data_IF_335198298144
#
_entry.id   IF_335198298144
#
_cell.length_a   1.000
_cell.length_b   1.000
_cell.length_c   1.000
_cell.angle_alpha   90.00
_cell.angle_beta   90.00
_cell.angle_gamma   90.00
#
_symmetry.space_group_name_H-M   'P 1'
#
loop_
_entity.id
_entity.type
_entity.pdbx_description
1 polymer ?
#
# COMPACT_ATOMS: atom_id res chain seq x y z
N UNK A 1 -8.35 -42.34 38.29
CA UNK A 1 -9.38 -43.31 37.83
C UNK A 1 -9.75 -43.00 36.65
N UNK A 2 -9.49 -43.67 35.67
CA UNK A 2 -9.94 -43.09 33.66
C UNK A 2 -11.02 -43.41 33.14
N UNK A 3 -12.20 -42.62 32.93
CA UNK A 3 -13.22 -43.24 32.14
C UNK A 3 -13.11 -42.02 30.82
N UNK A 4 -13.10 -42.97 29.84
CA UNK A 4 -12.86 -42.89 28.72
C UNK A 4 -14.86 -43.36 28.05
N UNK A 5 -14.98 -42.98 26.98
CA UNK A 5 -16.13 -43.26 25.87
C UNK A 5 -16.84 -42.37 25.87
N UNK A 6 -17.52 -41.61 24.36
CA UNK A 6 -17.38 -42.00 23.29
C UNK A 6 -17.46 -41.54 21.94
N UNK A 7 -16.87 -41.71 21.17
CA UNK A 7 -16.92 -41.12 19.83
C UNK A 7 -18.64 -40.82 19.18
N UNK A 8 -19.21 -39.54 18.54
CA UNK A 8 -20.18 -39.47 18.02
C UNK A 8 -19.45 -39.24 16.45
N UNK A 9 -19.08 -40.35 15.83
CA UNK A 9 -19.50 -39.93 13.69
C UNK A 9 -20.73 -39.71 13.49
N UNK A 10 -21.20 -39.21 13.05
CA UNK A 10 -22.99 -39.30 12.08
C UNK A 10 -22.04 -39.67 10.66
N UNK A 11 -22.27 -40.53 10.62
CA UNK A 11 -22.43 -41.02 8.95
C UNK A 11 -23.87 -41.70 8.30
N UNK A 12 -24.62 -40.90 7.50
CA UNK A 12 -25.36 -41.50 6.40
C UNK A 12 -25.24 -40.23 5.44
N UNK A 13 -24.95 -40.79 4.03
CA UNK A 13 -25.45 -41.88 3.08
C UNK A 13 -26.82 -41.04 2.52
N UNK A 14 -26.55 -40.18 1.20
CA UNK A 14 -26.80 -40.57 -0.21
C UNK A 14 -28.18 -40.83 -0.30
N UNK A 15 -28.57 -40.51 -1.61
CA UNK A 15 -28.62 -39.98 -3.01
C UNK A 15 -29.94 -39.43 -3.49
N UNK A 16 -29.56 -38.70 -4.41
CA UNK A 16 -29.50 -38.93 -5.88
C UNK A 16 -30.02 -37.70 -7.14
N UNK A 17 -29.14 -36.81 -7.64
CA UNK A 17 -28.95 -37.15 -9.34
C UNK A 17 -30.47 -37.26 -10.24
N UNK A 18 -29.08 -36.40 -11.41
CA UNK A 18 -29.73 -36.07 -12.57
C UNK A 18 -29.90 -34.66 -12.61
N UNK A 19 -29.18 -33.98 -13.61
CA UNK A 19 -28.46 -34.03 -14.63
C UNK A 19 -28.77 -33.23 -16.31
N UNK A 20 -28.11 -32.30 -16.96
CA UNK A 20 -28.13 -31.61 -18.06
C UNK A 20 -28.42 -30.51 -18.29
N UNK A 21 -27.56 -29.58 -18.79
CA UNK A 21 -26.50 -29.44 -20.00
C UNK A 21 -25.59 -29.08 -20.33
N UNK A 22 -24.75 -29.02 -20.69
CA UNK A 22 -23.61 -28.08 -21.13
C UNK A 22 -23.57 -27.44 -22.47
N UNK A 23 -23.23 -25.92 -22.33
CA UNK A 23 -23.03 -25.56 -23.69
C UNK A 23 -21.98 -24.53 -23.65
N UNK A 24 -20.89 -24.58 -24.32
CA UNK A 24 -19.41 -24.54 -24.87
C UNK A 24 -19.40 -23.57 -26.04
N UNK A 25 -19.25 -22.67 -26.02
CA UNK A 25 -18.94 -21.69 -27.24
C UNK A 25 -18.18 -20.27 -26.99
N UNK A 26 -16.84 -20.49 -26.61
CA UNK A 26 -15.97 -20.00 -27.33
C UNK A 26 -15.87 -18.56 -27.71
N UNK A 27 -14.64 -18.00 -27.27
CA UNK A 27 -14.33 -16.49 -27.10
C UNK A 27 -14.65 -15.56 -28.30
N UNK A 28 -14.86 -14.19 -27.94
CA UNK A 28 -13.50 -12.94 -28.54
C UNK A 28 -14.59 -11.73 -27.92
N UNK A 29 -13.94 -10.76 -28.02
CA UNK A 29 -13.31 -9.31 -28.07
C UNK A 29 -14.66 -8.12 -28.60
N UNK A 30 -14.34 -7.35 -27.80
CA UNK A 30 -14.49 -5.94 -27.80
C UNK A 30 -15.87 -4.94 -28.73
N UNK A 31 -16.08 -4.08 -27.39
CA UNK A 31 -16.32 -2.80 -28.22
C UNK A 31 -17.34 -1.99 -29.30
N UNK A 32 -18.24 -1.52 -28.57
CA UNK A 32 -18.30 -0.38 -29.39
C UNK A 32 -19.17 0.43 -30.37
N UNK A 33 -19.70 1.34 -30.03
CA UNK A 33 -21.25 1.76 -31.14
C UNK A 33 -20.51 2.57 -32.19
N UNK A 34 -21.25 2.08 -33.32
CA UNK A 34 -22.30 2.98 -34.99
C UNK A 34 -21.23 4.52 -34.64
N UNK A 35 -20.41 4.92 -35.86
CA UNK A 35 -20.07 5.98 -36.15
C UNK A 35 -19.69 6.62 -37.63
N UNK A 36 -20.80 6.80 -38.44
CA UNK A 36 -20.09 7.14 -39.84
C UNK A 36 -18.75 7.94 -40.24
N UNK A 37 -18.99 7.84 -41.37
CA UNK A 37 -17.81 8.62 -42.27
C UNK A 37 -16.07 8.79 -42.36
N UNK A 38 -15.59 7.95 -43.40
CA UNK A 38 -14.93 8.76 -44.56
C UNK A 38 -13.54 9.76 -44.26
N UNK A 39 -13.07 9.97 -45.37
CA UNK A 39 -12.06 9.48 -45.84
C UNK A 39 -11.05 9.86 -46.72
N UNK A 40 -9.62 9.43 -46.59
CA UNK A 40 -8.53 9.65 -47.39
C UNK A 40 -7.83 10.72 -47.06
N UNK A 41 -6.12 10.18 -47.06
CA UNK A 41 -5.23 10.17 -48.24
C UNK A 41 -4.11 9.56 -47.13
N UNK A 42 -3.39 9.35 -48.78
CA UNK A 42 -1.78 8.42 -48.20
C UNK A 42 -0.51 9.28 -48.00
N UNK A 43 0.43 8.61 -47.30
CA UNK A 43 1.46 8.29 -47.71
C UNK A 43 2.72 9.49 -47.95
N UNK A 44 3.83 9.66 -47.10
CA UNK A 44 5.55 10.03 -47.40
C UNK A 44 6.44 9.42 -45.98
N UNK A 45 7.19 8.61 -46.84
CA UNK A 45 7.97 7.31 -46.74
C UNK A 45 9.78 8.94 -46.01
N UNK A 46 10.50 8.14 -45.25
CA UNK A 46 11.58 7.78 -44.92
C UNK A 46 12.34 9.10 -44.42
N UNK A 47 13.80 9.22 -43.81
CA UNK A 47 15.06 8.27 -44.05
C UNK A 47 15.50 8.83 -42.50
N UNK A 48 16.40 7.74 -41.80
CA UNK A 48 17.34 7.45 -41.49
C UNK A 48 18.63 8.90 -41.22
N UNK A 49 19.28 9.16 -40.39
CA UNK A 49 21.10 8.81 -39.97
C UNK A 49 20.95 8.87 -38.43
N UNK A 50 22.00 7.73 -38.08
CA UNK A 50 23.11 7.75 -37.06
C UNK A 50 23.95 8.45 -36.27
N UNK A 51 24.19 8.39 -34.94
CA UNK A 51 25.49 8.81 -34.75
C UNK A 51 25.82 8.09 -33.41
N UNK A 52 26.70 7.32 -33.64
CA UNK A 52 27.56 6.46 -32.73
C UNK A 52 28.84 7.40 -31.58
N UNK A 53 29.20 7.30 -30.25
CA UNK A 53 30.48 7.35 -30.05
C UNK A 53 30.48 6.84 -28.66
N UNK A 54 31.80 5.77 -28.37
CA UNK A 54 31.85 5.02 -27.24
C UNK A 54 33.33 5.77 -26.90
N UNK A 55 33.06 5.71 -25.26
CA UNK A 55 34.61 5.07 -24.65
C UNK A 55 34.31 4.64 -23.00
N UNK A 56 34.33 3.80 -22.24
CA UNK A 56 35.08 3.02 -21.89
C UNK A 56 36.45 3.20 -20.55
N UNK A 57 36.12 3.16 -19.60
CA UNK A 57 36.48 2.35 -18.29
C UNK A 57 38.24 3.26 -17.91
N UNK A 58 38.24 3.07 -16.36
CA UNK A 58 39.01 2.27 -15.77
C UNK A 58 38.92 2.93 -14.22
N UNK A 59 38.65 2.72 -13.04
CA UNK A 59 39.08 2.40 -12.14
C UNK A 59 40.06 3.38 -11.06
N UNK A 60 39.64 3.45 -9.90
CA UNK A 60 40.41 3.54 -8.79
C UNK A 60 39.40 3.80 -7.51
N UNK A 61 39.41 3.26 -6.21
CA UNK A 61 38.97 3.51 -5.02
C UNK A 61 39.35 4.34 -4.45
N UNK A 62 38.85 4.71 -2.97
CA UNK A 62 39.11 5.47 -2.00
C UNK A 62 38.20 4.46 -1.14
N UNK A 63 38.19 3.81 0.10
CA UNK A 63 37.67 3.78 0.99
C UNK A 63 37.70 4.58 2.23
N UNK A 64 36.55 5.13 2.69
CA UNK A 64 36.61 6.27 3.78
C UNK A 64 35.71 5.85 4.67
N UNK A 65 36.00 5.34 5.58
CA UNK A 65 34.83 4.82 6.96
C UNK A 65 34.14 5.71 7.71
N UNK A 66 32.73 5.69 7.52
CA UNK A 66 32.30 5.72 9.16
C UNK A 66 32.42 7.30 9.81
N UNK A 67 31.52 8.38 9.44
CA UNK A 67 31.22 8.62 10.87
C UNK A 67 30.02 9.96 10.51
N UNK A 68 29.86 9.90 9.64
CA UNK A 68 28.37 10.75 9.10
C UNK A 68 27.04 10.67 8.69
N UNK A 69 27.24 9.10 9.15
CA UNK A 69 25.44 8.51 9.30
C UNK A 69 24.32 8.75 10.42
N UNK A 70 24.78 9.11 11.27
CA UNK A 70 23.88 9.50 12.80
C UNK A 70 23.73 11.09 12.68
N UNK A 71 24.86 12.20 12.77
CA UNK A 71 23.70 13.59 12.43
C UNK A 71 23.37 13.87 11.08
N UNK A 72 23.35 12.83 9.82
CA UNK A 72 22.74 13.14 8.81
C UNK A 72 21.17 12.14 9.05
N UNK A 73 20.94 11.24 9.44
CA UNK A 73 19.65 10.82 9.65
C UNK A 73 19.13 11.38 10.58
N UNK A 74 19.65 12.11 11.63
CA UNK A 74 18.67 12.93 12.23
C UNK A 74 17.80 13.86 11.77
N UNK A 75 18.69 15.11 10.63
CA UNK A 75 18.39 15.84 10.39
C UNK A 75 17.44 15.41 9.01
N UNK A 76 17.18 14.03 8.92
CA UNK A 76 16.05 13.99 7.50
C UNK A 76 14.63 13.52 7.69
N UNK A 77 13.96 13.60 9.01
CA UNK A 77 12.96 13.90 9.41
C UNK A 77 12.47 15.51 9.07
N UNK A 78 12.62 15.12 7.69
CA UNK A 78 11.27 16.13 6.84
C UNK A 78 9.88 16.20 7.71
N UNK A 79 9.08 16.85 7.58
CA UNK A 79 7.85 16.78 7.95
C UNK A 79 6.94 15.78 6.93
N UNK A 80 6.21 15.30 6.84
CA UNK A 80 5.64 14.22 6.60
C UNK A 80 5.06 15.36 4.66
N UNK A 81 5.04 14.44 3.56
CA UNK A 81 4.46 15.04 2.64
C UNK A 81 3.53 14.09 2.01
N UNK A 82 2.59 14.65 1.95
CA UNK A 82 1.13 13.48 1.30
C UNK A 82 1.77 13.42 -0.15
N UNK A 83 2.13 14.80 -0.67
CA UNK A 83 2.53 14.77 -2.78
C UNK A 83 3.61 13.72 -2.98
N UNK A 84 4.03 13.74 -1.80
CA UNK A 84 5.41 12.66 -2.38
C UNK A 84 5.04 10.96 -1.61
N UNK A 85 4.08 10.92 -0.74
CA UNK A 85 3.60 9.61 -0.24
C UNK A 85 2.67 9.17 -1.58
N UNK A 86 2.14 9.85 -2.01
CA UNK A 86 1.12 9.08 -3.12
C UNK A 86 1.73 8.79 -4.37
N UNK A 87 2.86 9.65 -4.97
CA UNK A 87 3.25 9.05 -5.76
C UNK A 87 4.63 7.88 -5.60
N UNK A 88 5.02 7.45 -4.10
CA UNK A 88 5.48 6.05 -3.50
C UNK A 88 6.81 6.29 -2.99
N UNK A 89 7.22 7.72 -2.90
CA UNK A 89 8.22 8.13 -2.56
C UNK A 89 8.08 8.32 -0.78
N UNK A 90 8.77 7.52 0.14
CA UNK A 90 8.42 7.52 1.59
C UNK A 90 9.28 8.11 2.50
N UNK A 91 10.14 8.54 1.96
CA UNK A 91 11.39 9.10 2.56
C UNK A 91 11.28 9.96 3.58
N UNK A 92 10.03 11.07 3.93
CA UNK A 92 9.54 12.01 4.65
C UNK A 92 8.73 11.19 5.92
N UNK A 93 8.58 9.80 5.77
CA UNK A 93 7.75 8.84 6.26
C UNK A 93 8.83 7.88 7.42
N UNK A 94 9.83 7.40 6.83
CA UNK A 94 10.75 6.81 6.72
C UNK A 94 10.98 6.58 8.47
N UNK A 95 11.43 5.39 8.77
CA UNK A 95 11.49 4.78 10.12
C UNK A 95 10.47 3.98 11.21
N UNK A 96 10.26 4.11 12.39
CA UNK A 96 9.88 2.94 13.40
C UNK A 96 8.82 4.35 13.65
N UNK A 97 7.33 3.14 13.41
CA UNK A 97 6.44 4.22 14.48
C UNK A 97 5.51 2.96 15.28
N UNK A 98 4.59 3.49 16.59
CA UNK A 98 4.70 2.89 17.54
C UNK A 98 3.28 3.34 18.12
N UNK A 99 2.12 2.69 18.09
CA UNK A 99 0.79 2.72 19.08
C UNK A 99 0.67 2.60 20.29
N UNK A 100 -0.32 3.17 21.06
CA UNK A 100 -0.16 3.17 22.41
C UNK A 100 -0.28 1.85 23.22
N UNK A 101 -0.75 0.66 22.40
CA UNK A 101 -0.23 -0.43 22.56
C UNK A 101 1.08 -1.47 22.32
N UNK A 102 2.05 -0.60 21.98
CA UNK A 102 3.36 -1.51 21.81
C UNK A 102 3.58 -1.79 19.89
N UNK A 103 2.25 -1.71 19.15
CA UNK A 103 2.52 -2.10 18.00
C UNK A 103 2.79 -1.49 17.56
N UNK A 104 4.20 -1.86 16.18
CA UNK A 104 5.13 -1.19 15.37
C UNK A 104 4.73 -1.48 14.03
N UNK A 105 4.96 -0.27 13.03
CA UNK A 105 5.13 -0.22 11.45
C UNK A 105 6.45 0.58 11.26
N UNK A 106 7.02 -0.26 10.87
CA UNK A 106 8.58 0.09 9.95
C UNK A 106 8.43 0.73 8.75
N UNK A 107 8.71 1.96 8.45
CA UNK A 107 8.56 2.42 6.83
C UNK A 107 10.36 2.98 6.26
N UNK A 108 10.48 1.99 5.28
CA UNK A 108 11.83 3.12 4.31
C UNK A 108 11.56 3.83 3.07
N UNK A 109 12.62 3.88 1.76
CA UNK A 109 12.07 4.92 1.47
C UNK A 109 11.24 4.51 0.05
N UNK A 110 10.68 3.00 0.55
CA UNK A 110 10.16 2.66 -0.59
C UNK A 110 8.60 2.14 -0.43
N UNK A 111 8.39 2.05 1.38
CA UNK A 111 7.30 2.24 1.98
C UNK A 111 7.61 1.11 3.13
N UNK A 112 6.27 0.29 2.94
CA UNK A 112 6.13 -0.56 4.59
C UNK A 112 6.69 -1.78 4.41
N UNK A 113 7.81 -1.80 5.57
CA UNK A 113 9.02 -2.86 5.38
C UNK A 113 7.94 -3.91 6.76
N UNK A 114 7.85 -5.38 6.00
CA UNK A 114 7.57 -6.71 6.68
C UNK A 114 7.34 -7.23 6.07
N UNK A 115 7.81 -8.70 6.53
CA UNK A 115 7.93 -10.23 6.28
C UNK A 115 5.95 -10.20 5.90
N UNK A 116 5.30 -10.19 6.53
CA UNK A 116 3.69 -10.52 6.84
C UNK A 116 3.01 -9.63 6.40
N UNK A 117 3.31 -8.21 6.21
CA UNK A 117 2.39 -7.77 5.46
C UNK A 117 2.96 -6.48 3.87
N UNK A 118 2.02 -6.31 3.20
CA UNK A 118 2.07 -5.83 1.97
C UNK A 118 1.64 -4.65 1.75
N UNK A 119 2.03 -3.48 2.08
CA UNK A 119 1.20 -2.21 1.83
C UNK A 119 1.19 -2.17 0.34
N UNK A 120 0.04 -1.23 -0.21
CA UNK A 120 -0.36 -0.97 -1.36
C UNK A 120 -0.47 0.86 -1.62
N UNK A 121 -0.33 1.09 -2.77
CA UNK A 121 -0.01 2.48 -3.16
C UNK A 121 -1.16 3.26 -2.67
N UNK A 122 -0.91 4.65 -2.49
CA UNK A 122 -1.62 5.46 -1.73
C UNK A 122 -2.43 6.04 -2.73
N UNK A 123 -3.57 7.14 -2.07
CA UNK A 123 -4.34 8.33 -2.69
C UNK A 123 -4.37 9.57 -1.59
N UNK A 124 -4.27 10.33 -2.45
CA UNK A 124 -4.49 11.71 -1.49
C UNK A 124 -6.27 11.41 -0.87
N UNK A 125 -6.74 11.99 0.16
CA UNK A 125 -8.05 12.16 0.38
C UNK A 125 -8.47 13.53 0.91
N UNK A 126 -9.60 13.32 0.76
CA UNK A 126 -10.54 14.89 1.28
C UNK A 126 -9.59 15.85 2.37
N UNK A 127 -9.22 14.88 3.53
CA UNK A 127 -8.64 15.39 4.68
C UNK A 127 -7.60 15.84 4.46
N UNK A 128 -6.43 16.14 3.48
CA UNK A 128 -5.17 16.37 3.02
C UNK A 128 -4.38 15.26 3.93
N UNK A 129 -4.67 14.04 4.05
CA UNK A 129 -4.17 12.96 4.26
C UNK A 129 -3.18 12.04 2.77
N UNK A 130 -2.79 10.89 3.33
CA UNK A 130 -2.73 10.01 1.96
C UNK A 130 -3.38 8.41 3.08
N UNK A 131 -3.96 8.10 2.15
CA UNK A 131 -4.47 6.16 2.39
C UNK A 131 -4.39 5.37 1.65
N UNK A 132 -4.46 4.40 2.23
CA UNK A 132 -4.22 2.60 1.46
C UNK A 132 -4.34 1.94 2.01
N UNK A 133 -4.60 0.48 1.65
CA UNK A 133 -4.71 -0.51 1.94
C UNK A 133 -3.41 -1.07 2.50
N UNK A 134 -3.21 -2.22 3.24
CA UNK A 134 -1.90 -3.30 3.64
C UNK A 134 -3.04 -4.56 3.91
N UNK A 135 -2.22 -5.29 3.37
CA UNK A 135 -2.46 -6.74 3.04
C UNK A 135 -1.73 -7.84 3.88
N UNK A 136 -2.27 -9.06 4.27
CA UNK A 136 -1.12 -9.83 4.96
C UNK A 136 -1.77 -10.43 6.18
N UNK A 137 -0.63 -11.00 7.08
CA UNK A 137 -0.68 -11.00 8.72
C UNK A 137 -2.04 -11.99 8.66
N UNK A 138 -1.73 -12.84 10.03
CA UNK A 138 -2.58 -13.51 10.45
C UNK A 138 -4.16 -13.16 10.72
N UNK A 139 -4.31 -11.67 10.89
CA UNK A 139 -5.32 -11.38 11.03
C UNK A 139 -6.14 -10.82 10.16
N UNK A 140 -5.62 -10.78 9.01
CA UNK A 140 -5.82 -10.05 7.79
C UNK A 140 -5.40 -8.65 7.76
N UNK A 141 -6.11 -7.82 6.29
CA UNK A 141 -5.50 -6.46 6.29
C UNK A 141 -6.54 -5.38 7.05
N UNK A 142 -5.49 -4.16 7.34
CA UNK A 142 -5.79 -3.09 7.93
C UNK A 142 -6.05 -1.92 6.74
N UNK A 143 -6.54 -0.62 6.95
CA UNK A 143 -6.15 0.54 6.44
C UNK A 143 -5.49 1.27 7.22
N UNK A 144 -4.61 2.42 5.92
CA UNK A 144 -3.42 2.64 6.58
C UNK A 144 -3.75 4.07 6.05
N UNK A 145 -3.64 5.27 7.02
CA UNK A 145 -3.54 6.45 6.45
C UNK A 145 -2.20 7.30 7.47
N UNK A 146 -1.80 8.23 6.59
CA UNK A 146 -0.71 8.99 7.13
C UNK A 146 -1.10 10.63 7.22
N UNK A 147 -1.41 10.95 8.11
CA UNK A 147 -1.82 12.38 8.63
C UNK A 147 -0.66 13.10 9.12
N UNK A 148 -0.63 14.38 8.22
CA UNK A 148 0.72 15.17 8.74
C UNK A 148 0.25 16.38 9.86
N UNK A 149 1.49 16.64 10.55
CA UNK A 149 1.39 17.47 11.86
C UNK A 149 0.38 18.23 11.37
N UNK A 150 -0.38 19.28 12.09
CA UNK A 150 -1.20 20.26 11.95
C UNK A 150 -2.74 19.71 11.43
N UNK A 151 -2.72 18.54 10.56
CA UNK A 151 -3.89 18.17 10.35
C UNK A 151 -5.03 17.21 11.38
N UNK A 152 -6.48 17.94 11.63
CA UNK A 152 -7.34 17.20 12.65
C UNK A 152 -8.35 16.71 11.80
N UNK A 153 -8.86 15.73 12.25
CA UNK A 153 -9.62 14.90 11.37
C UNK A 153 -11.20 14.96 12.30
N UNK A 154 -12.08 15.73 11.54
CA UNK A 154 -13.28 16.21 11.74
C UNK A 154 -13.99 15.09 12.23
N UNK A 155 -14.52 14.99 13.70
CA UNK A 155 -15.30 13.77 14.58
C UNK A 155 -16.70 13.37 14.12
N UNK A 156 -17.25 12.74 14.44
CA UNK A 156 -18.50 12.38 13.74
C UNK A 156 -19.00 11.06 14.77
N UNK A 157 -20.00 10.15 14.97
CA UNK A 157 -20.68 9.55 15.98
C UNK A 157 -19.90 8.48 15.89
N UNK A 158 -19.30 7.63 15.28
CA UNK A 158 -18.58 6.40 15.51
C UNK A 158 -16.81 6.75 15.60
N UNK A 159 -16.29 7.89 14.93
CA UNK A 159 -14.80 8.57 15.26
C UNK A 159 -14.81 9.66 15.96
N UNK A 160 -13.80 9.78 16.61
CA UNK A 160 -13.31 11.19 17.58
C UNK A 160 -11.71 11.01 17.30
N UNK A 161 -11.03 12.19 16.45
CA UNK A 161 -9.69 12.14 16.96
C UNK A 161 -9.20 13.24 17.89
N UNK A 162 -8.35 12.03 18.82
CA UNK A 162 -7.79 12.01 20.29
C UNK A 162 -6.73 12.27 20.19
N UNK A 163 -5.98 11.87 18.82
CA UNK A 163 -4.62 12.20 18.84
C UNK A 163 -3.80 13.41 19.06
N UNK A 164 -2.39 13.46 18.77
CA UNK A 164 -1.48 14.78 19.65
C UNK A 164 -1.67 15.36 17.93
N UNK A 165 -1.91 16.37 17.40
CA UNK A 165 -2.32 16.60 16.14
C UNK A 165 -1.07 17.56 15.83
N UNK A 166 -0.85 17.82 17.15
CA UNK A 166 1.21 18.70 16.76
C UNK A 166 2.01 17.87 15.93
N UNK A 167 2.15 16.61 16.17
CA UNK A 167 3.08 15.73 15.39
C UNK A 167 2.15 14.66 14.21
N UNK A 168 3.15 14.58 13.43
CA UNK A 168 2.79 13.64 12.03
C UNK A 168 1.92 12.18 12.82
N UNK A 169 1.57 11.78 12.28
CA UNK A 169 0.47 10.42 12.99
C UNK A 169 0.31 9.50 11.79
N UNK A 170 0.35 8.34 12.13
CA UNK A 170 -0.28 7.16 11.20
C UNK A 170 -1.49 6.56 11.44
N UNK A 171 -2.90 6.40 11.12
CA UNK A 171 -3.68 6.02 11.75
C UNK A 171 -4.03 4.65 10.93
N UNK A 172 -4.41 3.24 11.90
CA UNK A 172 -4.55 2.29 11.36
C UNK A 172 -6.08 1.94 11.56
N UNK A 173 -7.30 1.31 10.49
CA UNK A 173 -8.49 0.26 11.30
C UNK A 173 -8.85 -0.45 10.43
N UNK A 174 -10.03 -1.24 10.72
CA UNK A 174 -10.60 -2.01 9.99
C UNK A 174 -11.35 -1.65 8.44
N UNK A 175 -12.43 -2.53 7.68
CA UNK A 175 -13.40 -1.58 6.97
C UNK A 175 -12.36 -0.94 5.73
N UNK A 176 -13.16 -0.45 4.95
CA UNK A 176 -12.73 0.14 3.62
C UNK A 176 -13.09 1.65 3.47
N UNK A 177 -13.25 2.26 4.73
CA UNK A 177 -13.38 4.54 4.61
C UNK A 177 -12.32 4.23 5.78
N UNK A 178 -11.58 5.10 5.35
CA UNK A 178 -11.07 5.57 6.58
C UNK A 178 -11.99 6.75 7.21
N UNK A 179 -11.54 6.34 9.10
CA UNK A 179 -12.74 6.83 9.62
C UNK A 179 -13.88 6.62 9.66
N UNK A 180 -14.43 5.57 9.40
CA UNK A 180 -15.71 5.22 9.28
C UNK A 180 -15.94 4.88 10.93
N UNK A 181 -15.25 4.17 11.51
CA UNK A 181 -14.93 3.79 12.91
C UNK A 181 -13.34 4.25 13.91
N UNK A 182 -13.34 3.93 15.12
CA UNK A 182 -12.34 3.85 15.65
C UNK A 182 -11.37 3.20 15.23
N UNK A 183 -9.98 3.60 15.39
CA UNK A 183 -8.70 3.08 14.99
C UNK A 183 -7.93 3.52 16.03
N UNK A 184 -6.00 3.34 15.94
CA UNK A 184 -5.31 3.24 16.41
C UNK A 184 -4.31 4.11 15.46
N UNK A 185 -3.79 5.27 16.99
CA UNK A 185 -2.46 6.06 16.18
C UNK A 185 -1.29 5.78 16.78
N UNK A 186 -0.84 5.75 15.61
CA UNK A 186 0.89 5.30 15.76
C UNK A 186 1.73 6.63 15.92
N UNK A 187 2.70 7.05 16.22
CA UNK A 187 3.94 8.06 16.02
C UNK A 187 5.00 7.44 16.28
N UNK A 188 5.87 8.49 15.37
CA UNK A 188 7.18 8.44 15.35
C UNK A 188 8.36 7.60 16.33
N UNK A 189 8.52 6.60 16.63
CA UNK A 189 9.99 6.58 17.37
C UNK A 189 11.24 7.56 17.40
N UNK A 190 11.55 8.31 18.11
CA UNK A 190 12.14 9.33 18.53
C UNK A 190 13.67 8.56 18.67
N UNK A 191 14.45 8.33 17.87
CA UNK A 191 16.04 7.34 18.27
C UNK A 191 17.24 7.92 19.33
#
# INVERSE_FOLDING_TARGET
MKVNHTTVKIVSMLALASLCILTACWSTKKKQETGDSQSHSSMVQLSISSSQSKSTTTSASSVSETKESAQAVENRLGEMNIAELVQGNYATVSGSWVDASGNQLTFDEKGLVSDVYTGYGLSATDYGTASGGVYGGDTGGFLLEFIPAGVTIKSNEQFTDTSDSSRDRIWTGVGINTFAEQGQFYYRIEE
#
